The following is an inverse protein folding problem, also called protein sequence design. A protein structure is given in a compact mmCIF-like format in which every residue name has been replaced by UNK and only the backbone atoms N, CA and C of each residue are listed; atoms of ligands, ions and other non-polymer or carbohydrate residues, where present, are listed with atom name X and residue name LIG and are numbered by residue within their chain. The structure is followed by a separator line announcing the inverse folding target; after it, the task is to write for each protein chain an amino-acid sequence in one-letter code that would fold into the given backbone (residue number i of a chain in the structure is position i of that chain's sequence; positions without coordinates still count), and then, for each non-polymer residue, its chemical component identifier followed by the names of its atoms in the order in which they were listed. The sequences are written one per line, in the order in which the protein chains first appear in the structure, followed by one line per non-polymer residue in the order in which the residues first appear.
data_IF_369591630197
#
_entry.id   IF_369591630197
#
_cell.length_a   1.000
_cell.length_b   1.000
_cell.length_c   1.000
_cell.angle_alpha   90.00
_cell.angle_beta   90.00
_cell.angle_gamma   90.00
#
_symmetry.space_group_name_H-M   'P 1'
#
loop_
_entity.id
_entity.type
_entity.pdbx_description
1 polymer ?
#
# COMPACT_ATOMS: atom_id res chain seq x y z
N UNK A 1 -9.69 6.16 -19.97
CA UNK A 1 -8.62 6.32 -20.25
C UNK A 1 -8.57 4.53 -19.18
N UNK A 2 -7.96 3.66 -19.30
CA UNK A 2 -8.64 2.48 -18.55
C UNK A 2 -8.36 2.19 -17.03
N UNK A 3 -9.78 2.62 -16.39
CA UNK A 3 -9.76 2.22 -15.22
C UNK A 3 -8.99 0.73 -14.80
N UNK A 4 -7.94 0.84 -14.11
CA UNK A 4 -7.64 -0.60 -13.66
C UNK A 4 -8.71 -1.23 -12.55
N UNK A 5 -9.14 -2.07 -12.80
CA UNK A 5 -10.47 -2.17 -11.64
C UNK A 5 -9.72 -3.82 -10.99
N UNK A 6 -9.97 -3.69 -9.97
CA UNK A 6 -9.41 -4.96 -8.56
C UNK A 6 -10.19 -5.98 -9.76
N UNK A 7 -10.87 -6.25 -10.00
CA UNK A 7 -11.50 -7.49 -10.85
C UNK A 7 -10.43 -8.29 -11.63
N UNK A 8 -9.97 -6.76 -12.38
CA UNK A 8 -8.66 -7.13 -13.70
C UNK A 8 -7.64 -7.81 -13.52
N UNK A 9 -7.35 -7.03 -12.23
CA UNK A 9 -6.23 -7.48 -11.13
C UNK A 9 -6.53 -8.90 -11.03
N UNK A 10 -7.63 -9.26 -10.09
CA UNK A 10 -7.63 -10.88 -9.70
C UNK A 10 -7.81 -11.99 -10.94
N UNK A 11 -8.33 -11.31 -12.03
CA UNK A 11 -8.30 -12.44 -13.20
C UNK A 11 -6.97 -12.37 -13.77
N UNK A 12 -6.02 -11.48 -13.61
CA UNK A 12 -4.78 -11.59 -14.53
C UNK A 12 -4.29 -12.41 -13.56
N UNK A 13 -4.36 -12.34 -12.08
CA UNK A 13 -3.53 -13.14 -11.27
C UNK A 13 -4.00 -14.57 -10.80
N UNK A 14 -5.13 -14.96 -11.70
CA UNK A 14 -5.69 -16.32 -11.06
C UNK A 14 -4.63 -17.11 -11.57
N UNK A 15 -4.77 -18.21 -10.66
CA UNK A 15 -3.86 -19.35 -11.35
C UNK A 15 -2.57 -19.12 -10.44
N UNK A 16 -1.72 -17.78 -10.24
CA UNK A 16 -0.89 -17.82 -9.04
C UNK A 16 -0.58 -18.65 -8.18
N UNK A 17 0.95 -19.50 -8.20
CA UNK A 17 0.94 -20.41 -6.45
C UNK A 17 1.76 -19.88 -5.63
N UNK A 18 0.93 -19.47 -4.61
CA UNK A 18 1.73 -18.34 -3.83
C UNK A 18 2.41 -19.47 -2.73
N UNK A 19 3.54 -19.04 -2.36
CA UNK A 19 4.29 -17.61 -2.53
C UNK A 19 5.00 -17.13 -3.83
N UNK A 20 4.94 -16.47 -4.34
CA UNK A 20 4.73 -16.08 -5.87
C UNK A 20 5.85 -14.94 -5.91
N UNK A 21 7.12 -15.05 -6.84
CA UNK A 21 7.58 -14.49 -7.00
C UNK A 21 7.21 -13.33 -7.82
N UNK A 22 7.96 -11.59 -8.04
CA UNK A 22 7.55 -10.60 -8.78
C UNK A 22 7.52 -10.92 -10.19
N UNK A 23 8.62 -11.89 -10.50
CA UNK A 23 8.76 -11.97 -11.75
C UNK A 23 7.96 -13.25 -12.57
N UNK A 24 7.33 -14.18 -11.84
CA UNK A 24 6.61 -15.34 -11.74
C UNK A 24 5.32 -14.71 -12.13
N UNK A 25 4.91 -13.41 -11.05
CA UNK A 25 3.40 -12.52 -11.07
C UNK A 25 3.54 -11.81 -12.57
N UNK A 26 4.50 -11.32 -12.96
CA UNK A 26 4.95 -10.43 -13.97
C UNK A 26 4.35 -10.84 -15.31
N UNK A 27 5.37 -12.32 -15.50
CA UNK A 27 4.91 -13.07 -16.22
C UNK A 27 3.27 -13.53 -16.57
N UNK A 28 3.04 -14.04 -15.54
CA UNK A 28 1.55 -14.95 -15.11
C UNK A 28 0.39 -13.37 -15.98
N UNK A 29 0.62 -12.76 -14.75
CA UNK A 29 0.07 -11.07 -15.32
C UNK A 29 -0.28 -10.84 -17.04
N UNK A 30 1.21 -10.74 -17.59
CA UNK A 30 0.96 -10.84 -18.77
C UNK A 30 0.56 -11.91 -20.11
N UNK A 31 0.90 -13.33 -19.47
CA UNK A 31 0.05 -14.29 -20.07
C UNK A 31 -1.18 -14.17 -20.18
N UNK A 32 -1.84 -13.92 -18.59
CA UNK A 32 -3.31 -13.67 -18.63
C UNK A 32 -4.10 -12.09 -19.45
N UNK A 33 -3.31 -11.30 -20.26
CA UNK A 33 -3.96 -10.18 -20.68
C UNK A 33 -3.98 -8.96 -19.41
N UNK A 34 -3.18 -9.19 -18.66
CA UNK A 34 -2.85 -7.74 -17.70
C UNK A 34 -2.52 -6.64 -18.60
N UNK A 35 -2.68 -5.56 -18.22
CA UNK A 35 -2.48 -4.35 -18.61
C UNK A 35 -1.10 -3.90 -18.29
N UNK A 36 -0.31 -3.10 -18.67
CA UNK A 36 0.86 -2.65 -18.91
C UNK A 36 1.50 -1.82 -17.29
N UNK A 37 0.44 -1.14 -16.87
CA UNK A 37 0.71 -0.70 -15.86
C UNK A 37 0.47 -1.46 -14.22
N UNK A 38 -0.01 -2.16 -14.74
CA UNK A 38 0.01 -3.76 -13.61
C UNK A 38 1.30 -4.14 -13.71
N UNK A 39 1.76 -4.42 -14.77
CA UNK A 39 3.10 -5.21 -14.72
C UNK A 39 4.68 -3.87 -13.96
N UNK A 40 4.35 -2.66 -14.37
CA UNK A 40 4.64 -1.96 -14.25
C UNK A 40 4.69 -1.66 -12.59
N UNK A 41 4.03 -1.45 -12.36
CA UNK A 41 3.92 -1.33 -10.70
C UNK A 41 4.10 -2.32 -10.04
N UNK A 42 3.87 -3.43 -10.59
CA UNK A 42 4.73 -4.83 -9.61
C UNK A 42 6.25 -4.78 -9.85
N UNK A 43 6.82 -4.34 -10.62
CA UNK A 43 8.04 -4.29 -11.14
C UNK A 43 9.13 -2.92 -10.18
N UNK A 44 8.03 -2.05 -9.78
CA UNK A 44 8.23 -1.27 -8.93
C UNK A 44 7.95 -1.23 -7.55
N UNK A 45 6.95 -2.15 -7.06
CA UNK A 45 6.80 -2.53 -6.03
C UNK A 45 8.17 -2.55 -4.90
N UNK A 46 9.22 -2.67 -5.05
CA UNK A 46 9.95 -2.90 -4.38
C UNK A 46 9.91 -4.91 -3.61
N UNK A 47 9.18 -5.44 -3.89
CA UNK A 47 8.98 -6.45 -3.65
C UNK A 47 9.37 -7.90 -4.16
N UNK A 48 10.10 -8.68 -3.92
CA UNK A 48 10.52 -9.70 -4.07
C UNK A 48 9.68 -10.83 -4.60
N UNK A 49 8.54 -11.01 -3.34
CA UNK A 49 7.53 -11.88 -3.26
C UNK A 49 6.40 -11.79 -3.16
N UNK A 50 5.20 -12.07 -3.40
CA UNK A 50 4.32 -11.66 -2.64
C UNK A 50 3.16 -13.07 -1.99
N UNK A 51 3.07 -12.56 -0.95
CA UNK A 51 2.13 -14.14 -0.24
C UNK A 51 0.48 -14.56 -0.80
N UNK A 52 0.21 -13.40 -1.24
CA UNK A 52 -1.22 -13.65 -2.17
C UNK A 52 -1.40 -12.34 -3.07
N UNK A 53 -2.94 -12.67 -3.29
CA UNK A 53 -3.55 -11.35 -3.97
C UNK A 53 -3.74 -10.28 -3.39
N UNK A 54 -3.49 -10.31 -2.26
CA UNK A 54 -4.25 -9.30 -1.50
C UNK A 54 -2.96 -8.61 -1.77
N UNK A 55 -1.65 -9.16 -1.19
CA UNK A 55 0.00 -8.61 -1.36
C UNK A 55 0.02 -7.35 -2.22
N UNK A 56 -0.55 -8.13 -3.73
CA UNK A 56 -0.20 -7.43 -5.00
C UNK A 56 -0.76 -6.53 -5.00
N UNK A 57 -2.65 -6.50 -4.97
CA UNK A 57 -3.58 -5.67 -5.22
C UNK A 57 -2.73 -4.21 -3.68
N UNK A 58 -2.12 -4.71 -2.87
CA UNK A 58 -1.71 -3.48 -1.57
C UNK A 58 -0.62 -2.38 -2.81
N UNK A 59 0.31 -3.55 -3.69
CA UNK A 59 1.67 -3.26 -4.39
C UNK A 59 0.84 -2.47 -5.67
N UNK A 60 -0.35 -2.60 -6.16
CA UNK A 60 -0.94 -2.22 -7.34
C UNK A 60 -1.68 -0.70 -7.40
N UNK A 61 -2.72 -1.23 -6.20
CA UNK A 61 -3.58 0.06 -5.80
C UNK A 61 -3.15 0.62 -4.97
N UNK A 62 -2.34 0.40 -3.69
CA UNK A 62 -1.65 1.12 -2.66
C UNK A 62 -0.94 2.41 -2.61
N UNK A 63 -0.65 2.44 -4.09
CA UNK A 63 0.56 4.49 -4.80
C UNK A 63 -0.91 4.77 -5.50
N UNK A 64 -1.68 4.21 -6.07
CA UNK A 64 -2.94 5.20 -6.90
C UNK A 64 -3.96 5.98 -5.88
N UNK A 65 -4.87 5.27 -4.96
CA UNK A 65 -5.58 5.56 -4.20
C UNK A 65 -5.42 6.43 -2.92
N UNK A 66 -3.97 6.75 -2.66
CA UNK A 66 -3.07 7.88 -1.83
C UNK A 66 -3.70 9.18 -2.34
N UNK A 67 -3.85 9.46 -3.69
CA UNK A 67 -3.97 10.76 -4.46
C UNK A 67 -5.40 11.76 -3.87
N UNK A 68 -6.35 10.68 -3.85
CA UNK A 68 -7.71 11.47 -3.94
C UNK A 68 -8.42 11.19 -2.69
N UNK A 69 -8.38 10.31 -1.63
CA UNK A 69 -9.11 9.90 -0.43
C UNK A 69 -8.25 10.47 0.60
N UNK A 70 -8.79 12.16 0.91
CA UNK A 70 -8.25 12.51 1.93
C UNK A 70 -7.86 11.94 3.34
N UNK A 71 -7.10 11.16 4.02
CA UNK A 71 -6.76 10.60 5.43
C UNK A 71 -7.37 11.89 6.43
N UNK A 72 -8.78 11.97 7.08
CA UNK A 72 -9.08 12.15 8.40
C UNK A 72 -7.97 11.30 9.15
N UNK A 73 -6.98 10.81 9.19
CA UNK A 73 -5.72 10.36 10.24
C UNK A 73 -4.76 10.70 10.36
N UNK A 74 -4.21 11.96 11.44
CA UNK A 74 -2.95 12.42 11.53
C UNK A 74 -3.08 13.62 12.68
N UNK A 75 -4.12 14.11 13.32
CA UNK A 75 -3.65 14.60 14.60
C UNK A 75 -3.33 13.90 15.87
N UNK A 76 -2.32 13.73 15.75
CA UNK A 76 -1.14 12.92 17.01
C UNK A 76 0.63 12.91 16.69
N UNK A 77 0.38 13.97 17.65
CA UNK A 77 2.03 14.79 17.63
C UNK A 77 2.58 16.04 17.71
N UNK A 78 1.63 16.93 18.65
CA UNK A 78 2.28 18.17 19.54
C UNK A 78 3.31 17.39 20.46
N UNK A 79 4.43 16.95 20.45
CA UNK A 79 5.55 17.19 21.05
C UNK A 79 5.85 18.53 22.05
N UNK A 80 6.07 18.28 23.21
CA UNK A 80 5.82 19.31 24.29
C UNK A 80 6.98 20.44 23.79
N UNK A 81 6.52 21.26 24.72
CA UNK A 81 7.50 22.39 25.79
C UNK A 81 6.80 23.12 26.40
N UNK A 82 7.52 22.61 27.47
CA UNK A 82 7.19 23.74 28.72
C UNK A 82 5.89 24.39 29.82
N UNK A 83 6.49 23.56 30.96
CA UNK A 83 7.09 24.32 32.17
C UNK A 83 6.44 24.20 33.25
N UNK A 84 6.56 23.24 34.23
CA UNK A 84 6.44 23.08 35.37
C UNK A 84 7.09 24.40 36.40
N UNK A 85 5.78 24.89 36.63
CA UNK A 85 5.84 25.71 37.56
C UNK A 85 5.52 25.22 39.24
N UNK A 86 6.63 25.16 40.01
CA UNK A 86 6.38 24.80 41.55
C UNK A 86 5.04 25.49 42.19
N UNK A 87 4.28 25.57 42.40
CA UNK A 87 3.66 26.03 43.64
C UNK A 87 4.35 26.18 44.83
N UNK A 88 4.38 27.48 45.52
CA UNK A 88 4.91 27.15 47.02
C UNK A 88 3.87 26.51 47.69
N UNK A 89 4.70 25.74 48.62
CA UNK A 89 3.82 25.46 49.54
C UNK A 89 3.65 26.70 51.07
N UNK A 90 2.39 26.50 51.41
CA UNK A 90 1.71 27.49 51.98
C UNK A 90 2.03 27.33 53.23
N UNK A 91 2.73 27.62 54.23
CA UNK A 91 2.78 27.67 55.37
C UNK A 91 1.69 28.13 56.40
N UNK A 92 1.23 27.53 57.56
CA UNK A 92 1.03 27.65 58.77
C UNK A 92 -0.71 27.25 58.71
#
# INVERSE_FOLDING_TARGET
MADMSPIDLQKALKGADYPASRDDLVSLARDNGADDKVVDKLSQSGRQQFDGPNAVQKAVFGNDWSSTVNPIEGRVGMSGNARFRPVPARAR
#
